data_IF_725335029216
#
_entry.id   IF_725335029216
#
_cell.length_a   1.000
_cell.length_b   1.000
_cell.length_c   1.000
_cell.angle_alpha   90.00
_cell.angle_beta   90.00
_cell.angle_gamma   90.00
#
_symmetry.space_group_name_H-M   'P 1'
#
loop_
_entity.id
_entity.type
_entity.pdbx_description
1 polymer ?
#
# COMPACT_ATOMS: atom_id res chain seq x y z
N UNK A 1 20.51 -19.57 -3.95
CA UNK A 1 19.13 -18.56 -4.67
C UNK A 1 19.18 -17.32 -4.63
N UNK A 2 19.13 -16.78 -3.30
CA UNK A 2 18.85 -14.82 -3.13
C UNK A 2 20.20 -14.49 -3.28
N UNK A 3 21.13 -14.92 -3.52
CA UNK A 3 22.52 -14.07 -4.30
C UNK A 3 22.51 -13.97 -5.82
N UNK A 4 21.90 -14.95 -6.22
CA UNK A 4 21.85 -14.91 -7.61
C UNK A 4 20.56 -14.00 -8.30
N UNK A 5 19.62 -13.78 -7.34
CA UNK A 5 18.51 -12.84 -7.55
C UNK A 5 18.86 -11.55 -7.22
N UNK A 6 19.75 -10.84 -6.19
CA UNK A 6 19.97 -9.66 -5.75
C UNK A 6 21.28 -9.54 -7.06
N UNK A 7 22.34 -10.50 -7.79
CA UNK A 7 23.28 -10.46 -8.74
C UNK A 7 22.18 -9.79 -10.14
N UNK A 8 21.08 -10.57 -9.84
CA UNK A 8 20.07 -10.01 -11.17
C UNK A 8 20.01 -8.59 -11.11
N UNK A 9 19.46 -8.38 -9.79
CA UNK A 9 18.82 -6.65 -9.49
C UNK A 9 19.84 -5.67 -9.56
N UNK A 10 20.92 -6.08 -9.04
CA UNK A 10 22.20 -5.31 -9.01
C UNK A 10 22.65 -5.36 -10.92
N UNK A 11 22.14 -5.88 -11.95
CA UNK A 11 22.54 -5.77 -13.34
C UNK A 11 21.29 -5.54 -13.85
N UNK A 12 21.37 -4.38 -15.19
CA UNK A 12 20.73 -4.15 -16.49
C UNK A 12 19.53 -5.14 -16.61
N UNK A 13 19.86 -6.38 -16.73
CA UNK A 13 18.92 -7.41 -16.92
C UNK A 13 17.91 -7.48 -16.24
N UNK A 14 18.26 -7.34 -14.99
CA UNK A 14 16.82 -7.11 -13.71
C UNK A 14 15.50 -6.32 -14.25
N UNK A 15 15.70 -5.47 -15.53
CA UNK A 15 15.19 -4.75 -15.69
C UNK A 15 14.24 -5.15 -16.26
N UNK A 16 14.71 -6.35 -17.65
CA UNK A 16 14.15 -6.93 -18.60
C UNK A 16 12.75 -7.70 -17.58
N UNK A 17 11.70 -8.27 -18.84
CA UNK A 17 11.11 -9.33 -18.33
C UNK A 17 11.46 -10.39 -17.85
N UNK A 18 12.23 -11.00 -19.09
CA UNK A 18 12.81 -12.37 -18.45
C UNK A 18 13.56 -11.92 -17.20
N UNK A 19 14.40 -10.77 -16.59
CA UNK A 19 15.39 -10.47 -15.47
C UNK A 19 14.24 -10.64 -14.20
N UNK A 20 13.17 -9.93 -14.62
CA UNK A 20 11.96 -9.70 -13.74
C UNK A 20 11.19 -11.15 -13.15
N UNK A 21 11.03 -11.79 -14.10
CA UNK A 21 10.33 -13.24 -14.02
C UNK A 21 11.24 -14.21 -13.41
N UNK A 22 12.54 -14.19 -13.88
CA UNK A 22 14.19 -15.17 -12.67
C UNK A 22 14.20 -14.70 -11.95
N UNK A 23 14.22 -13.58 -11.41
CA UNK A 23 14.24 -13.05 -10.41
C UNK A 23 13.44 -13.25 -9.10
N UNK A 24 12.01 -13.08 -9.78
CA UNK A 24 10.70 -13.93 -8.89
C UNK A 24 11.28 -15.39 -8.49
N UNK A 25 11.14 -15.89 -9.55
CA UNK A 25 11.22 -17.87 -9.76
C UNK A 25 12.32 -18.09 -8.63
N UNK A 26 13.78 -17.12 -8.47
CA UNK A 26 14.65 -17.30 -7.73
C UNK A 26 14.47 -17.07 -6.20
N UNK A 27 13.42 -16.19 -6.16
CA UNK A 27 13.03 -15.17 -5.07
C UNK A 27 12.52 -16.92 -4.56
N UNK A 28 11.47 -16.73 -5.21
CA UNK A 28 9.86 -17.96 -4.73
C UNK A 28 10.98 -19.09 -4.56
N UNK A 29 11.55 -19.67 -5.32
CA UNK A 29 12.25 -20.79 -5.43
C UNK A 29 13.39 -21.02 -4.29
N UNK A 30 14.10 -20.11 -3.79
CA UNK A 30 14.52 -19.85 -2.73
C UNK A 30 14.05 -19.90 -1.33
N UNK A 31 12.66 -19.09 -1.30
CA UNK A 31 11.74 -19.56 -0.40
C UNK A 31 10.89 -20.80 0.60
N UNK A 32 11.04 -21.47 -1.20
CA UNK A 32 10.28 -22.55 -1.19
C UNK A 32 11.85 -23.77 -0.54
N UNK A 33 13.03 -23.29 -1.06
CA UNK A 33 13.88 -24.27 -0.38
C UNK A 33 14.14 -23.90 0.84
N UNK A 34 14.05 -22.62 1.41
CA UNK A 34 14.28 -22.51 2.45
C UNK A 34 12.95 -23.10 3.54
N UNK A 35 11.77 -22.83 3.04
CA UNK A 35 10.39 -23.44 3.49
C UNK A 35 10.62 -24.59 3.74
N UNK A 36 10.84 -25.55 2.63
CA UNK A 36 11.73 -26.93 2.57
C UNK A 36 12.62 -27.81 3.63
N UNK A 37 13.29 -26.45 3.99
CA UNK A 37 14.84 -27.02 4.62
C UNK A 37 14.44 -27.40 6.19
N UNK A 38 13.32 -26.16 6.46
CA UNK A 38 12.83 -25.76 7.70
C UNK A 38 11.77 -26.88 7.95
N UNK A 39 11.13 -27.65 6.82
CA UNK A 39 10.33 -28.05 7.13
C UNK A 39 10.69 -30.03 7.10
N UNK A 40 12.14 -29.88 6.54
CA UNK A 40 12.87 -31.10 6.32
C UNK A 40 13.61 -31.33 7.84
N UNK A 41 13.78 -30.60 8.22
CA UNK A 41 15.24 -30.33 9.83
C UNK A 41 14.28 -31.08 10.91
N UNK A 42 12.91 -30.57 10.74
CA UNK A 42 12.42 -31.56 12.17
C UNK A 42 11.79 -32.81 11.52
N UNK A 43 11.34 -33.24 10.39
CA UNK A 43 10.97 -34.78 10.08
C UNK A 43 12.62 -35.63 10.13
N UNK A 44 13.77 -34.94 9.79
CA UNK A 44 14.81 -35.18 9.94
C UNK A 44 15.70 -35.68 11.22
N UNK A 45 15.61 -34.41 12.19
CA UNK A 45 15.70 -34.52 13.33
C UNK A 45 14.50 -35.84 13.70
N UNK A 46 13.22 -35.81 13.75
CA UNK A 46 12.70 -36.67 13.76
C UNK A 46 12.96 -38.56 13.71
N UNK A 47 13.29 -38.49 12.40
CA UNK A 47 13.79 -39.91 11.50
C UNK A 47 15.29 -40.13 12.60
N UNK A 48 16.09 -39.54 12.95
CA UNK A 48 17.34 -39.48 13.58
C UNK A 48 17.06 -39.51 15.31
N UNK A 49 16.08 -38.77 16.10
CA UNK A 49 16.26 -38.47 17.37
C UNK A 49 15.56 -38.94 18.01
N UNK A 50 15.92 -40.64 17.76
CA UNK A 50 14.88 -41.63 18.38
C UNK A 50 15.07 -41.85 19.51
N UNK A 51 15.68 -41.08 20.75
CA UNK A 51 16.55 -40.99 21.98
C UNK A 51 16.91 -40.11 22.69
N UNK A 52 16.73 -38.61 22.56
CA UNK A 52 16.55 -37.87 23.67
C UNK A 52 15.34 -37.29 24.35
N UNK A 53 15.14 -38.13 25.58
CA UNK A 53 13.22 -37.86 25.92
C UNK A 53 13.67 -36.64 27.02
N UNK A 54 14.91 -35.75 26.85
CA UNK A 54 15.11 -34.52 27.60
C UNK A 54 14.57 -33.41 26.98
N UNK A 55 13.36 -32.66 27.81
CA UNK A 55 12.47 -31.63 27.46
C UNK A 55 13.13 -30.34 27.09
N UNK A 56 12.91 -29.85 26.67
CA UNK A 56 14.04 -28.48 26.38
C UNK A 56 13.36 -27.37 27.64
N UNK A 57 14.18 -26.82 28.23
CA UNK A 57 14.29 -26.03 29.19
C UNK A 57 13.58 -25.17 28.99
N UNK A 58 11.91 -25.01 28.68
CA UNK A 58 11.19 -23.66 28.89
C UNK A 58 10.91 -23.06 30.09
N UNK A 59 11.24 -22.16 30.46
CA UNK A 59 10.28 -21.65 31.78
C UNK A 59 9.23 -21.33 31.89
N UNK A 60 8.22 -22.44 32.71
CA UNK A 60 6.72 -22.93 32.48
C UNK A 60 5.90 -21.62 32.54
N UNK A 61 6.52 -20.16 33.49
CA UNK A 61 5.85 -19.17 33.83
C UNK A 61 5.51 -18.03 32.78
N UNK A 62 6.31 -18.14 31.63
CA UNK A 62 6.27 -17.06 30.17
C UNK A 62 5.61 -17.35 29.37
N UNK A 63 4.38 -17.08 29.38
CA UNK A 63 2.89 -17.26 28.35
C UNK A 63 3.80 -16.10 26.86
N UNK A 64 4.36 -16.78 26.10
CA UNK A 64 5.41 -15.96 24.86
C UNK A 64 4.10 -15.39 23.93
N UNK A 65 3.21 -16.05 23.87
CA UNK A 65 2.12 -15.57 23.13
C UNK A 65 1.17 -14.12 23.63
N UNK A 66 0.97 -13.96 25.14
CA UNK A 66 0.62 -13.47 25.59
C UNK A 66 0.93 -11.75 24.99
N UNK A 67 2.63 -12.11 25.25
CA UNK A 67 3.37 -10.96 24.87
C UNK A 67 3.53 -10.63 23.52
N UNK A 68 3.27 -11.51 22.71
CA UNK A 68 3.43 -11.38 21.08
C UNK A 68 2.32 -10.75 20.75
N UNK A 69 0.90 -11.21 21.43
CA UNK A 69 -0.50 -10.26 21.20
C UNK A 69 -0.43 -8.83 21.47
N UNK A 70 0.37 -8.61 23.13
CA UNK A 70 0.52 -7.55 22.99
C UNK A 70 1.44 -6.44 22.39
N UNK A 71 2.62 -7.10 21.58
CA UNK A 71 3.43 -6.61 20.18
C UNK A 71 2.17 -6.09 19.63
N UNK A 72 1.93 -6.89 19.03
CA UNK A 72 0.60 -6.91 18.02
C UNK A 72 -0.61 -5.69 17.82
N UNK A 73 -0.95 -5.68 19.33
CA UNK A 73 -1.88 -4.68 19.32
C UNK A 73 -1.14 -3.35 19.20
N UNK A 74 -0.28 -3.14 19.78
CA UNK A 74 0.77 -1.98 20.13
C UNK A 74 1.27 -1.58 18.19
N UNK A 75 1.52 -2.74 17.89
CA UNK A 75 2.04 -2.24 15.70
C UNK A 75 0.90 -1.58 15.30
N UNK A 76 -0.22 -2.82 15.92
CA UNK A 76 -1.41 -2.03 14.82
C UNK A 76 -1.92 -0.59 15.35
N UNK A 77 -2.07 -0.12 16.81
CA UNK A 77 -2.15 0.58 17.20
C UNK A 77 -1.89 1.83 16.76
N UNK A 78 -0.51 1.62 16.24
CA UNK A 78 0.56 2.56 15.60
C UNK A 78 0.25 3.11 14.35
N UNK A 79 -0.25 1.99 13.73
CA UNK A 79 -0.90 2.01 12.47
C UNK A 79 -1.65 2.30 12.17
N UNK A 80 -2.95 2.42 13.45
CA UNK A 80 -4.08 3.38 13.23
C UNK A 80 -3.63 4.37 13.49
N UNK A 81 -3.02 5.24 14.26
CA UNK A 81 -2.48 5.92 14.92
C UNK A 81 -1.67 6.75 13.79
N UNK A 82 -0.86 6.43 12.61
CA UNK A 82 -0.13 6.94 11.19
C UNK A 82 -1.79 7.46 10.52
N UNK A 83 -2.63 6.58 10.63
CA UNK A 83 -3.67 6.74 9.47
C UNK A 83 -4.43 7.93 9.64
N UNK A 84 -4.88 7.68 11.05
CA UNK A 84 -5.79 9.08 12.03
C UNK A 84 -4.85 10.34 11.97
N UNK A 85 -3.88 10.44 11.98
CA UNK A 85 -3.04 11.76 12.03
C UNK A 85 -3.30 12.03 10.64
N UNK A 86 -2.79 11.38 9.14
CA UNK A 86 -3.01 12.27 8.17
C UNK A 86 -4.76 12.42 7.83
N UNK A 87 -5.21 11.77 8.71
CA UNK A 87 -7.16 11.62 8.52
C UNK A 87 -7.31 13.45 9.18
N UNK A 88 -6.99 13.93 9.98
CA UNK A 88 -7.03 15.09 10.65
C UNK A 88 -6.92 16.19 9.79
N UNK A 89 -5.37 15.61 9.07
CA UNK A 89 -4.72 16.90 8.33
C UNK A 89 -5.71 16.71 6.59
N UNK A 90 -6.92 15.99 6.98
CA UNK A 90 -7.74 16.22 5.60
C UNK A 90 -8.89 16.78 6.30
N UNK A 91 -9.36 16.40 7.24
CA UNK A 91 -10.42 16.87 7.65
C UNK A 91 -9.96 18.66 8.08
N UNK A 92 -9.06 19.53 8.35
CA UNK A 92 -8.74 20.64 8.06
C UNK A 92 -8.78 21.06 6.96
N UNK A 93 -8.61 20.51 5.63
CA UNK A 93 -8.65 20.82 4.31
C UNK A 93 -10.20 20.12 3.84
N UNK A 94 -10.68 21.30 4.09
CA UNK A 94 -12.42 20.36 3.30
C UNK A 94 -12.60 20.23 2.22
N UNK A 95 -11.52 21.00 1.05
CA UNK A 95 -11.54 20.57 -0.32
C UNK A 95 -10.63 19.23 -0.82
N UNK A 96 -10.04 18.61 0.23
CA UNK A 96 -9.31 17.87 0.41
C UNK A 96 -10.44 16.47 0.26
N UNK A 97 -11.80 16.55 0.84
CA UNK A 97 -12.82 15.26 1.13
C UNK A 97 -13.17 15.05 -0.31
N UNK A 98 -12.83 14.07 -1.24
CA UNK A 98 -12.38 13.65 -2.37
C UNK A 98 -13.45 11.98 -1.92
N UNK A 99 -14.43 11.50 -3.25
CA UNK A 99 -14.36 9.92 -3.21
C UNK A 99 -13.46 9.29 -3.46
N UNK A 100 -12.41 9.44 -3.67
CA UNK A 100 -11.17 8.61 -4.21
C UNK A 100 -10.49 8.60 -1.92
N UNK A 101 -10.22 9.52 -1.98
CA UNK A 101 -9.65 9.46 -0.07
C UNK A 101 -10.63 8.97 0.86
N UNK A 102 -11.91 9.29 0.80
CA UNK A 102 -13.24 8.23 1.52
C UNK A 102 -13.32 6.93 1.34
N UNK A 103 -12.92 6.16 -0.27
CA UNK A 103 -12.70 5.14 -0.62
C UNK A 103 -11.03 4.28 0.13
N UNK A 104 -10.02 5.36 -0.02
CA UNK A 104 -8.91 4.87 0.30
C UNK A 104 -8.88 4.37 1.90
N UNK A 105 -9.79 5.71 2.78
CA UNK A 105 -9.95 5.36 4.11
C UNK A 105 -10.84 4.58 4.91
N UNK A 106 -12.05 3.65 3.83
CA UNK A 106 -12.60 2.75 4.04
C UNK A 106 -12.27 2.02 3.72
N UNK A 107 -11.22 1.65 2.93
CA UNK A 107 -10.55 0.11 2.61
C UNK A 107 -9.90 0.15 3.92
N UNK A 108 -8.22 0.79 4.41
CA UNK A 108 -7.76 1.26 4.91
C UNK A 108 -8.35 0.51 6.40
N UNK A 109 -9.04 0.98 6.99
CA UNK A 109 -10.21 0.59 7.89
C UNK A 109 -10.69 -1.11 7.45
N UNK A 110 -11.19 -1.22 6.90
CA UNK A 110 -11.45 -2.73 6.26
C UNK A 110 -9.97 -3.49 6.33
N UNK A 111 -9.12 -3.47 5.91
CA UNK A 111 -7.74 -4.12 5.89
C UNK A 111 -7.35 -4.25 7.15
N UNK A 112 -7.21 -2.87 7.92
CA UNK A 112 -6.75 -3.31 9.28
C UNK A 112 -7.68 -4.29 10.23
N UNK A 113 -8.52 -3.96 10.10
CA UNK A 113 -9.89 -4.58 10.63
C UNK A 113 -9.89 -6.39 10.30
N UNK A 114 -9.14 -6.81 9.02
CA UNK A 114 -9.14 -7.85 8.72
C UNK A 114 -7.67 -8.33 9.53
N UNK A 115 -6.95 -7.51 9.41
CA UNK A 115 -5.74 -7.83 9.72
C UNK A 115 -5.86 -8.12 11.78
N UNK A 116 -6.78 -7.36 12.31
CA UNK A 116 -6.93 -7.72 13.61
C UNK A 116 -7.84 -8.78 13.88
N UNK A 117 -8.65 -8.87 12.95
CA UNK A 117 -9.87 -10.68 12.90
C UNK A 117 -8.90 -11.44 12.81
N UNK A 118 -7.54 -11.87 11.74
CA UNK A 118 -7.21 -12.51 11.63
C UNK A 118 -5.96 -13.56 12.70
N UNK A 119 -5.58 -11.91 13.31
CA UNK A 119 -4.52 -12.22 14.34
C UNK A 119 -5.69 -12.15 15.90
N UNK A 120 -6.63 -11.92 15.79
CA UNK A 120 -6.51 -11.69 17.43
C UNK A 120 -7.86 -12.81 17.45
N UNK A 121 -8.63 -12.43 16.42
CA UNK A 121 -10.04 -13.32 16.67
C UNK A 121 -10.26 -14.60 15.48
N UNK A 122 -9.31 -15.24 14.69
CA UNK A 122 -9.33 -16.31 14.11
C UNK A 122 -9.47 -17.49 14.88
N UNK A 123 -9.77 -18.70 14.45
CA UNK A 123 -10.24 -19.44 14.99
C UNK A 123 -9.13 -20.44 15.87
N UNK A 124 -8.52 -19.74 16.73
CA UNK A 124 -8.32 -20.33 17.90
C UNK A 124 -8.98 -21.31 19.00
N UNK A 125 -9.03 -22.63 18.28
CA UNK A 125 -9.28 -23.56 18.66
C UNK A 125 -8.26 -23.59 20.17
N UNK A 126 -9.21 -23.61 21.28
CA UNK A 126 -8.49 -23.29 22.63
C UNK A 126 -7.66 -24.77 22.97
N UNK A 127 -7.19 -25.71 21.68
CA UNK A 127 -6.64 -26.79 22.20
C UNK A 127 -4.88 -26.36 21.10
N UNK A 128 -4.70 -25.14 21.34
CA UNK A 128 -3.01 -25.13 20.87
C UNK A 128 -1.94 -26.48 21.49
N UNK A 129 -1.02 -26.86 20.37
CA UNK A 129 -0.55 -28.12 20.85
C UNK A 129 0.33 -27.39 22.14
N UNK A 130 0.98 -28.26 22.85
CA UNK A 130 1.78 -28.11 23.96
C UNK A 130 3.06 -27.28 23.34
N UNK A 131 3.80 -26.54 24.20
CA UNK A 131 4.75 -25.35 23.45
C UNK A 131 5.91 -26.47 23.70
N UNK A 132 6.14 -27.74 24.00
CA UNK A 132 7.58 -28.32 24.32
C UNK A 132 7.94 -28.98 22.82
N UNK A 133 6.60 -29.10 22.08
CA UNK A 133 7.36 -29.69 20.73
C UNK A 133 8.27 -28.53 19.68
N UNK A 134 9.04 -29.15 18.76
CA UNK A 134 9.49 -28.28 17.84
C UNK A 134 8.53 -27.59 16.88
N UNK A 135 7.07 -28.17 16.70
CA UNK A 135 6.29 -27.67 16.03
C UNK A 135 5.93 -25.79 16.68
N UNK A 136 5.69 -25.73 18.37
CA UNK A 136 5.99 -24.48 18.57
C UNK A 136 6.84 -23.65 18.65
N UNK A 137 8.43 -23.59 18.43
CA UNK A 137 9.13 -23.23 17.70
C UNK A 137 9.29 -22.65 16.19
N UNK A 138 8.88 -23.77 15.88
CA UNK A 138 8.67 -23.29 14.40
C UNK A 138 7.10 -22.37 13.91
N UNK A 139 6.09 -22.37 14.77
CA UNK A 139 5.15 -21.14 15.23
C UNK A 139 5.75 -20.21 15.62
N UNK A 140 6.74 -19.95 16.27
CA UNK A 140 7.13 -18.66 16.82
C UNK A 140 7.85 -18.09 15.75
N UNK A 141 8.58 -18.72 15.22
CA UNK A 141 9.65 -18.53 13.99
C UNK A 141 8.83 -17.29 12.87
N UNK A 142 7.56 -18.49 12.31
CA UNK A 142 6.96 -17.83 11.55
C UNK A 142 5.87 -16.55 11.67
N UNK A 143 5.72 -16.27 13.02
CA UNK A 143 5.23 -15.31 13.49
C UNK A 143 6.07 -14.10 13.54
N UNK A 144 7.00 -14.01 13.63
CA UNK A 144 8.24 -12.96 13.11
C UNK A 144 7.93 -12.36 11.78
N UNK A 145 8.29 -13.13 10.92
CA UNK A 145 7.81 -12.65 9.27
C UNK A 145 6.42 -12.22 9.32
N UNK A 146 5.31 -12.49 10.03
CA UNK A 146 4.34 -11.91 9.80
C UNK A 146 3.84 -10.54 10.24
N UNK A 147 4.69 -10.43 11.38
CA UNK A 147 4.43 -9.10 12.35
C UNK A 147 4.97 -8.37 11.28
N UNK A 148 6.56 -8.67 10.96
CA UNK A 148 6.82 -7.65 10.28
C UNK A 148 6.29 -7.26 8.94
N UNK A 149 5.63 -8.11 7.73
CA UNK A 149 4.82 -8.29 7.31
C UNK A 149 3.65 -6.96 7.62
N UNK A 150 3.02 -6.96 8.65
CA UNK A 150 2.16 -6.25 9.08
C UNK A 150 2.38 -5.13 9.25
N UNK A 151 3.69 -4.95 10.16
CA UNK A 151 4.44 -3.67 9.93
C UNK A 151 4.70 -2.59 8.76
N UNK A 152 5.05 -3.53 8.15
CA UNK A 152 5.37 -2.99 6.34
C UNK A 152 4.04 -2.51 6.20
N UNK A 153 2.86 -3.49 6.12
CA UNK A 153 1.98 -3.03 5.60
C UNK A 153 0.94 -1.71 5.79
N UNK A 154 1.62 -1.90 7.53
CA UNK A 154 0.97 -0.46 7.55
C UNK A 154 1.73 0.90 7.35
N UNK A 155 2.76 0.71 7.16
CA UNK A 155 3.72 1.78 6.80
C UNK A 155 3.75 1.84 5.68
N UNK A 156 3.26 1.09 4.98
CA UNK A 156 2.65 1.53 2.99
C UNK A 156 1.50 1.88 2.92
N UNK A 157 0.47 2.00 3.63
CA UNK A 157 -0.99 2.22 3.99
C UNK A 157 -1.26 3.78 4.64
N UNK A 158 -0.46 3.80 5.20
CA UNK A 158 -0.02 5.32 5.84
C UNK A 158 0.70 5.93 4.32
N UNK A 159 2.00 5.94 3.90
CA UNK A 159 2.24 6.39 2.71
C UNK A 159 1.04 6.34 1.46
N UNK A 160 0.44 5.35 1.49
CA UNK A 160 -0.60 5.27 0.21
C UNK A 160 -1.59 6.33 0.96
N UNK A 161 -2.30 6.00 1.85
CA UNK A 161 -3.01 7.11 2.51
C UNK A 161 -2.97 8.82 2.09
N UNK A 162 -1.28 9.39 2.22
CA UNK A 162 -0.46 10.26 2.25
C UNK A 162 -0.57 10.68 0.89
N UNK A 163 -0.15 10.54 -0.02
CA UNK A 163 0.04 9.66 -1.28
C UNK A 163 -1.33 10.72 -1.95
N UNK A 164 -2.03 9.70 -1.77
CA UNK A 164 -4.17 9.47 -2.69
C UNK A 164 -4.38 11.16 -2.09
N UNK A 165 -4.60 11.23 -0.80
CA UNK A 165 -4.79 12.45 0.09
C UNK A 165 -4.29 13.61 -0.42
N UNK A 166 -2.49 13.64 -0.65
CA UNK A 166 -1.81 15.10 -0.82
C UNK A 166 -2.02 15.35 -2.94
N UNK A 167 -2.24 14.08 -3.48
CA UNK A 167 -2.28 14.99 -4.80
C UNK A 167 -3.58 14.61 -5.10
N UNK A 168 -4.92 14.54 -4.50
CA UNK A 168 -6.47 14.96 -4.07
C UNK A 168 -6.41 16.35 -4.16
N UNK A 169 -5.25 16.75 -3.24
CA UNK A 169 -5.74 18.22 -2.57
C UNK A 169 -5.25 19.11 -4.32
N UNK A 170 -3.72 18.69 -3.88
CA UNK A 170 -3.08 19.14 -5.23
C UNK A 170 -3.52 19.54 -6.70
N UNK A 171 -4.23 18.51 -6.89
CA UNK A 171 -4.85 18.47 -8.59
C UNK A 171 -5.80 19.31 -8.02
N UNK A 172 -6.95 19.66 -6.96
CA UNK A 172 -8.23 20.66 -7.04
C UNK A 172 -7.46 21.79 -6.35
N UNK A 173 -6.52 22.15 -6.00
CA UNK A 173 -5.59 23.59 -5.82
C UNK A 173 -5.29 23.80 -6.85
N UNK A 174 -4.64 23.15 -8.09
CA UNK A 174 -4.23 23.28 -9.81
C UNK A 174 -5.16 24.02 -10.29
N UNK A 175 -6.49 22.88 -10.40
CA UNK A 175 -7.68 23.85 -10.78
C UNK A 175 -8.10 24.63 -10.58
N UNK A 176 -8.48 25.16 -9.12
CA UNK A 176 -8.90 26.33 -8.21
C UNK A 176 -8.00 27.66 -8.87
N UNK A 177 -6.61 26.79 -8.73
CA UNK A 177 -5.68 28.40 -9.48
C UNK A 177 -6.11 28.58 -10.58
N UNK A 178 -5.68 27.45 -11.76
CA UNK A 178 -5.82 27.79 -13.13
C UNK A 178 -7.51 28.57 -13.27
N UNK A 179 -8.56 28.44 -13.10
CA UNK A 179 -9.80 29.12 -12.34
C UNK A 179 -9.80 30.49 -12.55
N UNK A 180 -8.99 30.51 -11.45
CA UNK A 180 -8.62 32.19 -11.13
C UNK A 180 -7.70 33.07 -12.16
N UNK A 181 -6.89 31.85 -11.75
CA UNK A 181 -6.15 33.20 -13.11
C UNK A 181 -6.81 33.12 -14.73
N UNK A 182 -7.26 32.60 -15.26
CA UNK A 182 -8.27 32.41 -16.21
C UNK A 182 -9.14 33.89 -16.26
N UNK A 183 -10.29 34.01 -14.94
CA UNK A 183 -10.56 35.00 -14.35
C UNK A 183 -10.04 36.09 -14.49
N UNK A 184 -8.58 36.43 -14.04
CA UNK A 184 -8.00 37.37 -14.06
C UNK A 184 -7.74 37.98 -15.38
N UNK A 185 -7.12 36.98 -16.45
CA UNK A 185 -6.85 37.03 -17.95
C UNK A 185 -8.09 37.68 -18.61
N UNK A 186 -9.24 37.54 -18.24
CA UNK A 186 -10.56 38.17 -18.70
C UNK A 186 -10.62 39.88 -18.23
N UNK A 187 -9.92 40.24 -17.16
CA UNK A 187 -9.57 41.28 -16.70
C UNK A 187 -8.84 42.30 -17.27
N UNK A 188 -8.89 43.03 -18.23
CA UNK A 188 -7.49 43.60 -19.81
C UNK A 188 -6.77 44.61 -18.39
N UNK A 189 -6.85 45.21 -17.33
CA UNK A 189 -6.24 46.07 -16.47
C UNK A 189 -5.70 44.92 -15.38
N UNK A 190 -4.30 44.92 -15.59
CA UNK A 190 -3.06 44.38 -14.60
C UNK A 190 -3.16 45.24 -13.51
N UNK A 191 -3.39 46.24 -13.38
CA UNK A 191 -3.18 47.49 -12.00
C UNK A 191 -4.45 46.75 -11.12
N UNK A 192 -5.81 46.00 -11.84
CA UNK A 192 -6.91 45.46 -11.01
C UNK A 192 -6.67 44.29 -10.18
N UNK A 193 -5.50 43.64 -10.67
CA UNK A 193 -5.66 42.30 -10.05
C UNK A 193 -5.08 42.00 -9.20
N UNK A 194 -3.77 43.33 -8.36
CA UNK A 194 -3.82 43.11 -7.16
C UNK A 194 -4.37 43.15 -6.56
N UNK A 195 -5.60 43.94 -6.36
CA UNK A 195 -6.80 44.17 -5.60
C UNK A 195 -7.68 43.08 -5.40
N UNK A 196 -7.55 41.83 -6.43
CA UNK A 196 -8.39 40.94 -6.56
C UNK A 196 -8.62 39.82 -4.79
N UNK A 197 -9.92 39.76 -4.74
CA UNK A 197 -9.97 39.39 -3.44
C UNK A 197 -10.27 38.20 -3.52
N UNK A 198 -10.21 37.72 -4.45
CA UNK A 198 -10.31 35.69 -4.70
C UNK A 198 -9.51 35.22 -4.71
N UNK A 199 -7.97 35.44 -5.12
CA UNK A 199 -6.98 35.28 -5.21
C UNK A 199 -5.68 35.56 -4.17
N UNK A 200 -6.46 36.56 -3.96
CA UNK A 200 -5.81 37.16 -2.32
C UNK A 200 -5.79 35.82 -0.84
N UNK A 201 -7.84 35.23 -1.15
CA UNK A 201 -8.19 34.46 -0.17
C UNK A 201 -7.46 33.10 -0.27
N UNK A 202 -7.65 32.95 -1.96
CA UNK A 202 -7.00 31.26 -1.90
C UNK A 202 -5.31 31.06 -1.84
N UNK A 203 -4.88 32.00 -2.20
CA UNK A 203 -3.43 31.98 -2.06
C UNK A 203 -3.12 32.32 -0.66
N UNK A 204 -3.81 33.17 0.41
CA UNK A 204 -3.32 32.59 1.91
C UNK A 204 -3.88 31.65 2.04
N UNK A 205 -4.50 31.03 2.24
CA UNK A 205 -5.04 29.49 2.32
C UNK A 205 -4.11 28.33 1.81
N UNK A 206 -3.24 28.65 0.94
CA UNK A 206 -2.27 27.93 0.37
C UNK A 206 -0.84 28.23 1.26
N UNK A 207 -0.90 29.22 2.00
CA UNK A 207 0.29 29.97 3.37
C UNK A 207 0.60 30.63 1.77
N UNK A 208 0.60 31.66 1.03
CA UNK A 208 1.23 32.63 0.07
C UNK A 208 0.80 34.27 0.01
N UNK A 209 1.62 35.14 0.12
CA UNK A 209 1.05 35.83 0.19
C UNK A 209 0.68 37.01 -0.84
N UNK A 210 -0.47 36.99 -1.30
CA UNK A 210 -0.81 37.52 -2.63
C UNK A 210 0.33 38.44 -3.21
N UNK A 211 0.25 39.87 -2.39
CA UNK A 211 1.15 40.65 -2.60
C UNK A 211 2.27 40.49 -3.27
N UNK A 212 3.21 39.31 -2.21
CA UNK A 212 4.50 39.21 -2.72
C UNK A 212 4.41 38.39 -4.13
N UNK A 213 3.99 37.73 -4.10
CA UNK A 213 3.54 36.84 -5.56
C UNK A 213 3.11 37.98 -7.11
N UNK A 214 2.29 38.78 -6.57
CA UNK A 214 2.37 40.10 -7.55
C UNK A 214 2.97 40.68 -8.27
N UNK A 215 4.04 40.92 -6.98
CA UNK A 215 5.49 41.53 -7.22
C UNK A 215 6.52 40.77 -8.47
N UNK A 216 6.06 39.63 -7.89
CA UNK A 216 7.05 38.44 -8.57
C UNK A 216 6.33 38.47 -10.23
N UNK A 217 5.20 37.93 -10.41
CA UNK A 217 4.57 38.13 -11.49
C UNK A 217 5.14 39.67 -12.62
N UNK A 218 5.09 41.23 -11.46
CA UNK A 218 5.21 42.05 -12.29
C UNK A 218 6.64 42.44 -12.64
N UNK A 219 7.59 41.64 -11.62
CA UNK A 219 9.10 41.34 -12.10
C UNK A 219 9.53 40.34 -13.61
N UNK A 220 8.87 39.51 -13.14
CA UNK A 220 9.11 38.43 -14.50
C UNK A 220 8.46 39.30 -16.06
N UNK A 221 7.49 40.09 -15.82
CA UNK A 221 6.91 40.79 -16.84
C UNK A 221 7.88 41.33 -17.10
N UNK A 222 8.47 42.62 -16.32
CA UNK A 222 9.39 43.80 -16.39
C UNK A 222 10.70 42.89 -16.89
N UNK A 223 11.23 41.49 -17.06
CA UNK A 223 12.59 41.49 -16.71
C UNK A 223 12.80 41.12 -18.43
N UNK A 224 13.26 41.70 -19.18
CA UNK A 224 13.65 41.83 -20.38
C UNK A 224 14.87 40.57 -20.22
N UNK A 225 15.03 39.45 -20.79
CA UNK A 225 16.24 38.86 -21.11
C UNK A 225 17.33 39.47 -22.74
N UNK A 226 18.41 39.44 -21.74
CA UNK A 226 19.25 40.57 -22.82
C UNK A 226 19.61 41.14 -23.93
N UNK A 227 18.43 39.96 -24.78
CA UNK A 227 18.70 39.69 -26.40
C UNK A 227 17.46 39.86 -27.08
N UNK A 228 16.13 39.74 -26.10
CA UNK A 228 14.73 39.51 -26.52
C UNK A 228 13.90 41.06 -25.81
N UNK A 229 12.96 41.08 -26.83
CA UNK A 229 11.29 41.97 -26.44
C UNK A 229 11.16 41.35 -25.25
N UNK A 230 10.08 42.06 -24.11
CA UNK A 230 10.03 42.00 -22.50
C UNK A 230 8.82 40.41 -22.89
N UNK A 231 8.86 39.66 -22.53
CA UNK A 231 8.32 38.70 -22.19
C UNK A 231 6.82 38.74 -22.00
N UNK A 232 5.92 38.45 -23.61
CA UNK A 232 4.54 38.75 -23.66
C UNK A 232 3.53 38.31 -22.60
N UNK A 233 2.37 39.25 -21.84
CA UNK A 233 1.80 38.67 -21.14
C UNK A 233 1.20 36.98 -20.69
N UNK A 234 0.95 36.93 -21.76
CA UNK A 234 0.89 35.28 -21.87
C UNK A 234 1.68 34.32 -21.32
N UNK A 235 3.11 34.32 -21.80
CA UNK A 235 3.98 33.67 -21.21
C UNK A 235 4.65 34.02 -20.44
N UNK A 236 4.68 35.22 -19.36
CA UNK A 236 5.25 36.05 -17.94
C UNK A 236 4.00 35.17 -17.13
N UNK A 237 2.60 35.43 -17.59
CA UNK A 237 1.35 34.77 -16.62
C UNK A 237 1.66 33.37 -16.31
N UNK A 238 2.13 32.81 -17.92
CA UNK A 238 2.38 31.11 -17.71
C UNK A 238 3.88 30.76 -16.69
N UNK A 239 4.62 31.76 -16.68
CA UNK A 239 6.05 31.18 -16.11
C UNK A 239 5.46 31.59 -14.22
N UNK A 240 4.85 32.76 -14.17
CA UNK A 240 4.27 32.78 -13.10
C UNK A 240 3.72 31.62 -12.35
N UNK A 241 2.57 31.60 -13.05
CA UNK A 241 1.70 30.28 -12.66
C UNK A 241 2.29 28.82 -12.38
N UNK A 242 3.44 28.82 -12.82
CA UNK A 242 4.24 27.78 -12.98
C UNK A 242 5.04 27.48 -11.57
N UNK A 243 5.73 28.67 -11.69
CA UNK A 243 6.28 29.08 -10.45
C UNK A 243 5.44 28.61 -9.43
N UNK A 244 4.44 29.92 -8.65
CA UNK A 244 3.49 29.63 -7.93
C UNK A 244 2.43 28.32 -7.53
N UNK A 245 2.55 27.29 -8.74
CA UNK A 245 1.71 25.95 -8.63
C UNK A 245 3.05 25.39 -8.02
N UNK A 246 4.18 25.57 -8.12
CA UNK A 246 5.44 24.52 -7.21
C UNK A 246 5.36 24.73 -5.86
N UNK A 247 5.25 26.46 -5.53
CA UNK A 247 5.08 26.81 -4.34
C UNK A 247 3.51 26.14 -3.53
N UNK A 248 2.97 26.24 -3.90
CA UNK A 248 1.42 25.63 -3.12
C UNK A 248 1.74 23.69 -3.37
N UNK A 249 2.31 23.28 -4.27
CA UNK A 249 3.02 21.68 -4.23
C UNK A 249 3.87 21.97 -2.56
N UNK A 250 5.33 22.38 -2.73
CA UNK A 250 5.71 23.02 -1.76
C UNK A 250 5.17 22.71 0.02
N UNK A 251 4.24 24.09 -0.44
CA UNK A 251 3.30 24.46 1.33
C UNK A 251 2.38 23.12 1.28
N UNK A 252 1.75 22.61 0.66
CA UNK A 252 1.00 21.57 0.59
C UNK A 252 1.39 19.96 0.79
N UNK A 253 3.08 20.17 0.53
CA UNK A 253 3.77 18.69 0.72
C UNK A 253 4.22 18.84 2.64
N UNK A 254 4.77 20.37 2.70
CA UNK A 254 5.27 20.37 4.16
C UNK A 254 3.94 20.09 5.25
N UNK A 255 2.87 20.84 4.81
CA UNK A 255 1.00 20.62 5.95
C UNK A 255 1.14 19.21 5.80
N UNK A 256 1.08 18.27 4.67
CA UNK A 256 0.46 16.82 4.93
C UNK A 256 1.90 15.99 5.27
N UNK A 257 3.14 16.74 5.18
CA UNK A 257 4.06 15.25 6.34
C UNK A 257 4.14 15.46 7.62
N UNK A 258 4.01 14.52 7.97
CA UNK A 258 4.16 14.15 9.31
C UNK A 258 5.27 14.21 10.07
N UNK A 259 6.56 14.30 9.19
CA UNK A 259 7.98 13.85 9.78
C UNK A 259 8.75 15.12 9.56
N UNK A 260 9.37 15.48 10.21
CA UNK A 260 10.83 16.39 9.63
C UNK A 260 10.65 16.59 7.84
N UNK A 261 9.70 17.96 7.47
CA UNK A 261 9.67 17.95 6.39
C UNK A 261 10.95 18.49 5.52
N UNK A 262 11.95 19.62 6.76
CA UNK A 262 12.94 20.01 6.06
C UNK A 262 14.18 18.73 5.38
N UNK A 263 13.96 17.88 6.63
CA UNK A 263 15.46 16.26 6.28
C UNK A 263 14.73 16.09 4.29
N UNK A 264 13.79 15.95 4.36
CA UNK A 264 13.12 15.20 2.80
C UNK A 264 13.40 17.07 1.81
N UNK A 265 13.18 18.28 2.16
CA UNK A 265 13.54 18.60 1.16
C UNK A 265 14.72 19.45 1.22
N UNK A 266 15.71 18.90 1.72
CA UNK A 266 17.03 19.13 1.75
C UNK A 266 17.67 18.78 0.65
N UNK A 267 17.42 17.38 0.15
CA UNK A 267 17.69 17.24 -0.83
C UNK A 267 17.60 17.80 -1.94
N UNK A 268 16.45 18.29 -2.32
CA UNK A 268 15.49 18.70 -3.40
C UNK A 268 15.77 20.33 -3.74
N UNK A 269 15.72 20.89 -2.21
CA UNK A 269 16.02 22.31 -2.33
C UNK A 269 17.04 23.05 -3.29
N UNK A 270 17.96 22.49 -3.50
CA UNK A 270 18.35 22.85 -4.46
C UNK A 270 17.98 22.81 -6.08
N UNK A 271 17.54 22.12 -6.50
CA UNK A 271 16.85 22.41 -7.27
C UNK A 271 15.33 22.88 -7.26
N UNK A 272 15.08 23.39 -6.48
CA UNK A 272 13.43 23.87 -6.19
C UNK A 272 14.28 25.85 -6.40
N UNK A 273 14.93 25.86 -5.54
CA UNK A 273 15.96 27.15 -5.71
C UNK A 273 16.26 27.62 -7.18
N UNK A 274 16.59 26.54 -8.23
CA UNK A 274 17.36 26.52 -9.56
C UNK A 274 16.12 26.82 -9.93
N UNK A 275 15.33 26.38 -9.87
CA UNK A 275 13.81 26.62 -10.76
C UNK A 275 13.51 27.72 -10.65
N UNK A 276 13.57 28.39 -9.71
CA UNK A 276 12.78 29.94 -9.38
C UNK A 276 13.63 30.73 -9.56
N UNK A 277 15.25 30.68 -9.75
CA UNK A 277 16.24 31.62 -10.02
C UNK A 277 16.53 31.65 -11.67
N UNK A 278 16.74 30.52 -12.16
CA UNK A 278 16.53 30.08 -14.03
C UNK A 278 14.91 29.75 -14.29
N UNK A 279 14.75 31.38 -15.06
CA UNK A 279 13.83 32.09 -15.74
C UNK A 279 13.40 31.33 -17.62
N UNK A 280 15.17 30.90 -18.10
CA UNK A 280 14.44 29.78 -19.18
C UNK A 280 14.74 28.59 -18.89
N UNK A 281 14.89 28.24 -17.80
CA UNK A 281 14.32 26.60 -17.56
C UNK A 281 12.61 26.33 -17.52
N UNK A 282 12.03 27.70 -16.91
CA UNK A 282 10.82 27.45 -16.82
C UNK A 282 9.64 27.93 -17.64
N UNK A 283 10.84 28.60 -18.93
CA UNK A 283 10.29 28.74 -19.78
C UNK A 283 10.63 27.47 -20.55
N UNK A 284 11.46 26.77 -20.91
CA UNK A 284 12.05 25.64 -21.54
C UNK A 284 10.65 24.37 -21.09
N UNK A 285 10.40 24.38 -19.81
CA UNK A 285 9.24 23.13 -19.23
C UNK A 285 7.74 23.42 -19.56
N UNK A 286 7.29 24.77 -19.83
CA UNK A 286 6.40 25.07 -20.14
C UNK A 286 6.20 24.35 -21.82
N UNK A 287 7.04 25.08 -22.44
CA UNK A 287 7.29 24.29 -24.14
C UNK A 287 7.30 22.82 -24.31
N UNK A 288 8.26 22.19 -23.31
CA UNK A 288 8.00 21.03 -23.28
C UNK A 288 6.92 19.79 -22.98
N UNK A 289 6.32 20.48 -21.74
CA UNK A 289 5.43 19.84 -20.57
C UNK A 289 4.18 19.20 -21.66
N UNK A 290 3.51 19.52 -22.62
CA UNK A 290 2.46 19.05 -23.31
C UNK A 290 3.26 18.06 -24.42
N UNK A 291 4.54 17.56 -24.71
CA UNK A 291 4.80 16.85 -25.31
C UNK A 291 5.78 15.80 -24.56
N UNK A 292 6.23 15.93 -23.49
CA UNK A 292 7.58 15.39 -22.70
C UNK A 292 7.57 16.02 -21.19
N UNK A 293 6.02 15.76 -20.69
CA UNK A 293 6.37 16.31 -19.01
C UNK A 293 7.45 15.46 -18.19
N UNK A 294 7.99 14.10 -18.43
CA UNK A 294 8.74 13.97 -17.93
C UNK A 294 10.21 14.13 -18.18
N UNK A 295 10.46 14.56 -18.80
CA UNK A 295 11.89 15.66 -18.97
C UNK A 295 11.96 16.95 -18.44
N UNK A 296 10.37 17.75 -18.27
CA UNK A 296 10.58 18.74 -17.37
C UNK A 296 11.20 18.71 -15.59
N UNK A 297 12.00 20.04 -15.60
CA UNK A 297 12.59 19.93 -14.20
C UNK A 297 11.23 20.12 -13.02
N UNK A 298 10.45 20.61 -13.50
CA UNK A 298 9.28 21.23 -12.42
C UNK A 298 8.92 19.51 -12.50
N UNK A 299 8.43 18.54 -13.04
CA UNK A 299 8.00 17.08 -12.73
C UNK A 299 9.26 16.03 -12.30
N UNK A 300 10.77 16.33 -12.32
CA UNK A 300 11.71 15.69 -11.63
C UNK A 300 11.30 16.44 -10.38
N UNK A 301 11.44 17.70 -9.54
CA UNK A 301 11.13 17.91 -8.60
C UNK A 301 10.48 17.16 -7.38
N UNK A 302 8.95 17.45 -8.12
CA UNK A 302 8.21 17.02 -8.20
C UNK A 302 7.81 15.04 -7.50
N UNK A 303 8.85 14.55 -8.68
CA UNK A 303 9.20 13.31 -8.17
C UNK A 303 9.88 13.39 -7.44
N UNK A 304 10.91 14.00 -7.24
CA UNK A 304 11.95 14.27 -5.68
C UNK A 304 10.60 13.95 -4.57
N UNK A 305 10.04 14.91 -4.75
CA UNK A 305 9.17 15.10 -3.33
C UNK A 305 8.28 13.77 -2.76
N UNK A 306 7.68 13.26 -4.30
CA UNK A 306 7.23 12.20 -4.46
C UNK A 306 7.99 10.59 -3.84
N UNK A 307 8.76 10.65 -4.49
CA UNK A 307 10.04 9.45 -4.31
C UNK A 307 9.72 8.23 -3.58
N UNK A 308 10.00 9.11 -1.74
CA UNK A 308 9.70 7.86 -1.11
C UNK A 308 8.49 7.72 -0.75
N UNK A 309 7.30 7.81 -0.20
CA UNK A 309 6.06 7.86 -0.09
C UNK A 309 5.17 6.98 -1.23
N UNK A 310 5.81 7.19 -2.72
CA UNK A 310 5.32 6.77 -3.76
C UNK A 310 6.35 4.81 -3.58
N UNK A 311 7.04 4.97 -3.74
CA UNK A 311 8.49 3.75 -3.73
C UNK A 311 7.83 3.32 -2.45
N UNK A 312 7.78 3.51 -1.15
CA UNK A 312 6.64 2.64 -0.29
C UNK A 312 5.15 2.34 -0.49
N UNK A 313 4.51 2.89 -1.05
CA UNK A 313 3.39 2.20 -1.86
C UNK A 313 3.32 1.47 -2.95
N UNK A 314 4.47 1.41 -3.43
CA UNK A 314 4.71 0.15 -4.50
C UNK A 314 4.61 -1.33 -3.92
N UNK A 315 5.84 -1.08 -2.58
CA UNK A 315 5.75 -2.36 -1.65
C UNK A 315 4.85 -2.63 -1.40
N UNK A 316 3.74 -1.95 -1.33
CA UNK A 316 2.70 -2.85 -0.14
C UNK A 316 1.95 -3.79 -0.54
N UNK A 317 2.12 -4.16 -2.31
CA UNK A 317 1.44 -5.15 -2.45
C UNK A 317 2.18 -6.60 -2.38
N UNK A 318 3.51 -6.54 -2.08
CA UNK A 318 4.67 -7.40 -1.81
C UNK A 318 4.52 -7.37 -0.53
N UNK A 319 4.38 -6.49 0.61
CA UNK A 319 4.16 -7.09 1.68
C UNK A 319 2.79 -7.39 2.54
N UNK A 320 1.48 -7.18 1.21
CA UNK A 320 0.24 -7.28 1.40
C UNK A 320 0.32 -9.19 1.33
N UNK A 321 1.24 -9.62 -0.24
CA UNK A 321 1.73 -11.04 -0.47
C UNK A 321 2.25 -11.71 0.72
N UNK A 322 3.60 -11.33 1.36
CA UNK A 322 4.51 -11.73 2.32
C UNK A 322 3.61 -12.04 3.45
N UNK A 323 2.91 -11.24 4.05
CA UNK A 323 1.46 -11.42 5.35
C UNK A 323 0.55 -12.63 4.50
N UNK A 324 0.35 -12.49 3.24
CA UNK A 324 -0.43 -14.11 3.21
C UNK A 324 0.11 -15.38 2.79
N UNK A 325 1.53 -15.24 2.77
CA UNK A 325 2.30 -16.09 2.49
C UNK A 325 2.92 -16.83 4.54
N UNK A 326 3.06 -16.24 4.38
CA UNK A 326 3.38 -16.20 6.03
C UNK A 326 2.23 -16.73 7.06
N UNK A 327 0.56 -16.25 6.85
CA UNK A 327 -0.58 -16.80 6.95
C UNK A 327 -0.50 -18.29 6.56
N UNK A 328 -0.38 -19.00 5.29
CA UNK A 328 -0.53 -19.99 4.45
C UNK A 328 0.64 -21.11 5.31
N UNK A 329 1.80 -20.86 5.58
CA UNK A 329 2.91 -21.51 6.05
C UNK A 329 2.31 -21.55 8.04
N UNK A 330 1.82 -20.29 8.91
CA UNK A 330 1.41 -20.95 9.77
C UNK A 330 0.37 -21.57 9.67
N UNK A 331 -0.37 -21.68 8.47
CA UNK A 331 -1.79 -22.35 8.74
C UNK A 331 -1.36 -24.02 8.40
N UNK A 332 -0.31 -24.37 7.16
CA UNK A 332 0.41 -25.46 7.01
C UNK A 332 0.78 -26.59 7.92
N UNK A 333 1.37 -25.50 9.04
CA UNK A 333 2.27 -26.03 10.27
C UNK A 333 1.23 -26.55 11.37
N UNK A 334 -0.23 -25.79 11.20
CA UNK A 334 -1.45 -25.83 11.69
C UNK A 334 -2.16 -27.15 11.00
N UNK A 335 -1.42 -28.06 9.87
CA UNK A 335 -1.96 -29.01 9.45
C UNK A 335 -3.58 -28.42 8.66
N UNK A 336 -3.82 -27.92 8.67
CA UNK A 336 -4.84 -26.93 7.40
C UNK A 336 -4.29 -26.51 6.83
N UNK A 337 -4.90 -26.51 5.36
CA UNK A 337 -4.55 -25.80 4.55
C UNK A 337 -5.11 -24.64 4.03
N UNK A 338 -4.92 -23.45 3.74
CA UNK A 338 -5.35 -22.24 3.99
C UNK A 338 -4.38 -21.14 3.36
N UNK A 339 -5.23 -20.74 2.36
CA UNK A 339 -3.94 -19.48 1.74
C UNK A 339 -4.08 -19.51 0.48
N UNK A 340 -3.99 -20.71 0.05
CA UNK A 340 -3.74 -21.20 -1.40
C UNK A 340 -4.69 -20.59 -2.56
N UNK A 341 -6.05 -19.57 -1.99
CA UNK A 341 -6.53 -19.18 -3.34
C UNK A 341 -6.07 -17.50 -3.37
N UNK A 342 -5.41 -17.03 -2.08
CA UNK A 342 -5.07 -15.59 -2.20
C UNK A 342 -3.57 -15.44 -2.37
N UNK A 343 -2.88 -16.53 -2.42
CA UNK A 343 -1.63 -16.53 -3.55
C UNK A 343 -1.93 -16.36 -4.87
N UNK A 344 -2.56 -17.21 -5.61
CA UNK A 344 -3.46 -16.91 -6.62
C UNK A 344 -4.26 -15.56 -6.94
N UNK A 345 -4.70 -14.71 -6.05
CA UNK A 345 -5.25 -13.54 -6.26
C UNK A 345 -4.35 -12.76 -6.73
N UNK A 346 -3.11 -12.75 -6.19
CA UNK A 346 -2.01 -11.45 -5.51
C UNK A 346 -1.01 -12.27 -7.09
N UNK A 347 -0.91 -13.51 -7.33
CA UNK A 347 -0.11 -14.00 -8.61
C UNK A 347 -0.66 -13.07 -9.61
N UNK A 348 -1.93 -12.39 -9.86
CA UNK A 348 -2.73 -11.91 -11.10
C UNK A 348 -2.32 -10.31 -11.07
N UNK A 349 -1.47 -9.75 -9.85
CA UNK A 349 -0.84 -8.61 -9.91
C UNK A 349 0.73 -8.89 -9.99
N UNK A 350 0.90 -9.69 -10.63
CA UNK A 350 2.44 -9.70 -11.12
C UNK A 350 2.09 -9.24 -13.20
N UNK A 351 3.41 -8.53 -13.45
CA UNK A 351 3.08 -8.09 -14.92
C UNK A 351 4.25 -7.12 -14.98
N UNK A 352 4.70 -6.77 -16.34
CA UNK A 352 6.24 -6.56 -16.78
C UNK A 352 6.32 -4.96 -16.54
N UNK A 353 5.50 -4.16 -16.56
CA UNK A 353 5.44 -3.12 -16.09
C UNK A 353 4.47 -2.27 -15.37
N UNK A 354 5.11 -1.82 -13.89
CA UNK A 354 4.36 -1.22 -13.25
C UNK A 354 4.57 0.38 -12.94
N UNK A 355 4.79 0.81 -14.49
CA UNK A 355 5.30 2.07 -14.11
C UNK A 355 4.17 2.96 -14.42
N UNK A 356 4.00 3.65 -13.95
CA UNK A 356 2.98 4.84 -13.61
C UNK A 356 2.78 5.57 -14.51
N UNK A 357 3.62 6.32 -15.84
CA UNK A 357 3.20 6.37 -17.03
C UNK A 357 4.35 5.77 -17.98
N UNK A 358 3.09 4.86 -18.74
CA UNK A 358 3.78 4.13 -19.90
C UNK A 358 2.99 5.11 -21.30
N UNK A 359 4.12 5.37 -21.92
CA UNK A 359 4.02 6.08 -23.37
C UNK A 359 2.27 5.07 -24.41
N UNK A 360 1.72 5.75 -24.88
CA UNK A 360 0.60 5.14 -25.22
C UNK A 360 0.49 3.72 -26.30
N UNK A 361 1.85 3.97 -26.43
CA UNK A 361 2.28 2.39 -27.28
C UNK A 361 3.23 1.38 -26.53
N UNK A 362 3.19 1.57 -25.45
CA UNK A 362 3.44 0.41 -24.09
C UNK A 362 2.10 0.01 -23.61
N UNK A 363 0.81 -0.07 -23.93
CA UNK A 363 0.04 0.14 -22.95
C UNK A 363 -0.10 -1.50 -23.17
N UNK A 364 0.38 -2.01 -24.19
CA UNK A 364 -0.08 -3.83 -24.31
C UNK A 364 0.90 -4.65 -23.19
N UNK A 365 1.82 -3.91 -22.41
CA UNK A 365 2.99 -4.58 -21.46
C UNK A 365 2.44 -3.96 -20.31
N UNK A 366 1.20 -3.37 -19.73
CA UNK A 366 0.69 -3.08 -18.54
C UNK A 366 0.34 -4.36 -17.98
N UNK A 367 0.34 -4.38 -16.25
CA UNK A 367 -0.67 -5.43 -15.66
C UNK A 367 -1.88 -5.96 -15.64
N UNK A 368 -2.33 -6.92 -15.76
CA UNK A 368 -3.77 -7.49 -16.44
C UNK A 368 -4.88 -6.67 -15.25
N UNK A 369 -4.26 -6.88 -14.06
CA UNK A 369 -4.94 -5.34 -13.01
C UNK A 369 -5.04 -3.94 -13.53
N UNK A 370 -4.17 -3.44 -14.34
CA UNK A 370 -4.18 -1.74 -14.77
C UNK A 370 -5.48 -2.24 -15.92
N UNK A 371 -5.15 -2.73 -16.63
CA UNK A 371 -6.26 -3.08 -17.73
C UNK A 371 -7.36 -3.60 -17.35
N UNK A 372 -7.86 -4.37 -16.57
CA UNK A 372 -9.16 -4.29 -15.94
C UNK A 372 -9.59 -3.33 -15.11
N UNK A 373 -9.12 -2.04 -14.67
CA UNK A 373 -9.15 -0.16 -13.81
C UNK A 373 -9.16 0.03 -15.13
N UNK A 374 -8.53 0.02 -16.27
CA UNK A 374 -8.62 1.12 -17.24
C UNK A 374 -10.16 0.42 -17.83
N UNK A 375 -11.20 -1.08 -17.84
CA UNK A 375 -12.06 -1.12 -18.63
C UNK A 375 -13.34 -0.57 -17.85
N UNK A 376 -13.21 -0.54 -16.79
CA UNK A 376 -14.20 0.18 -15.09
C UNK A 376 -14.03 1.62 -15.47
N UNK A 377 -13.23 2.42 -16.04
CA UNK A 377 -12.60 3.64 -15.58
C UNK A 377 -13.22 4.74 -16.75
N UNK A 378 -14.49 5.33 -16.97
CA UNK A 378 -14.71 6.30 -17.40
C UNK A 378 -14.16 6.54 -19.39
N UNK A 379 -15.31 5.79 -20.23
CA UNK A 379 -14.75 6.14 -21.63
C UNK A 379 -15.29 7.04 -22.07
N UNK A 380 -15.99 8.48 -21.29
CA UNK A 380 -16.59 9.55 -22.15
C UNK A 380 -16.30 11.02 -21.10
N UNK A 381 -15.00 11.28 -21.21
CA UNK A 381 -14.36 12.70 -20.61
C UNK A 381 -13.09 13.29 -21.82
N UNK A 382 -13.26 14.35 -22.26
CA UNK A 382 -12.23 14.67 -23.66
C UNK A 382 -11.78 16.17 -23.19
N UNK A 383 -10.96 16.52 -22.42
CA UNK A 383 -9.45 17.08 -23.21
C UNK A 383 -8.80 17.72 -22.35
N UNK A 384 -7.74 17.67 -22.45
CA UNK A 384 -6.26 18.49 -22.13
C UNK A 384 -5.58 18.20 -20.51
N UNK A 385 -6.30 18.07 -19.95
CA UNK A 385 -6.52 17.84 -18.12
C UNK A 385 -5.95 16.42 -17.84
N UNK A 386 -6.67 15.42 -18.81
CA UNK A 386 -7.38 14.31 -18.15
C UNK A 386 -6.05 13.25 -18.56
N UNK A 387 -4.61 13.41 -18.69
CA UNK A 387 -3.64 12.53 -18.30
C UNK A 387 -3.36 12.13 -16.63
N UNK A 388 -3.18 13.44 -16.13
CA UNK A 388 -2.83 13.44 -14.72
C UNK A 388 -4.25 12.72 -13.95
N UNK A 389 -5.71 13.23 -13.94
CA UNK A 389 -6.98 13.17 -13.73
C UNK A 389 -7.08 11.37 -13.43
N UNK A 390 -6.91 10.98 -14.95
CA UNK A 390 -7.35 9.71 -15.11
C UNK A 390 -6.08 8.54 -14.74
N UNK A 391 -4.65 8.70 -14.70
CA UNK A 391 -3.72 8.22 -14.34
C UNK A 391 -3.70 7.69 -12.29
N UNK A 392 -4.07 9.16 -12.14
CA UNK A 392 -3.89 9.18 -10.20
C UNK A 392 -5.03 8.60 -9.92
N UNK A 393 -6.09 8.57 -10.13
CA UNK A 393 -7.09 7.73 -9.08
C UNK A 393 -6.78 6.16 -9.64
N UNK A 394 -5.99 5.77 -9.81
CA UNK A 394 -6.12 4.03 -9.82
C UNK A 394 -5.05 3.57 -8.75
N UNK A 395 -5.16 4.60 -7.47
CA UNK A 395 -4.98 3.90 -6.44
C UNK A 395 -5.37 3.04 -5.57
N UNK A 396 -6.14 1.83 -6.82
CA UNK A 396 -7.03 0.77 -6.22
C UNK A 396 -6.18 -0.43 -5.50
N UNK A 397 -5.32 -0.25 -5.13
CA UNK A 397 -4.29 -1.12 -4.55
C UNK A 397 -5.16 -1.63 -2.96
N UNK A 398 -5.22 -0.37 -2.53
CA UNK A 398 -5.54 -0.71 -1.05
C UNK A 398 -6.92 -1.48 -1.08
N UNK A 399 -8.43 -0.88 -2.01
CA UNK A 399 -9.54 -1.62 -1.80
C UNK A 399 -9.25 -3.50 -2.43
N UNK A 400 -8.29 -3.27 -3.46
CA UNK A 400 -7.98 -4.75 -3.65
C UNK A 400 -7.41 -5.55 -3.05
N UNK A 401 -6.26 -4.86 -1.76
CA UNK A 401 -6.30 -5.32 -1.15
C UNK A 401 -7.05 -6.31 0.70
N UNK A 402 -8.65 -5.11 0.40
CA UNK A 402 -9.56 -5.28 1.27
C UNK A 402 -10.37 -6.36 0.53
N UNK A 403 -10.49 -6.56 -0.67
CA UNK A 403 -11.08 -7.20 -1.03
C UNK A 403 -10.88 -8.51 -0.98
N UNK A 404 -9.50 -8.60 -1.00
CA UNK A 404 -8.55 -10.06 -1.37
C UNK A 404 -8.80 -10.59 0.29
N UNK A 405 -8.66 -9.95 1.35
CA UNK A 405 -8.83 -10.38 2.93
C UNK A 405 -10.29 -10.34 3.14
N UNK A 406 -10.79 -9.96 2.35
CA UNK A 406 -12.68 -10.00 2.58
C UNK A 406 -13.23 -11.35 2.09
N UNK A 407 -12.86 -11.94 0.77
CA UNK A 407 -12.96 -12.78 -0.15
C UNK A 407 -12.23 -14.28 1.15
N UNK A 408 -10.78 -13.94 1.41
CA UNK A 408 -10.24 -15.28 2.24
C UNK A 408 -10.75 -15.05 3.61
N UNK A 409 -11.54 -14.57 4.28
CA UNK A 409 -12.16 -14.00 5.19
C UNK A 409 -13.75 -14.92 4.91
N UNK A 410 -14.31 -14.70 3.99
CA UNK A 410 -15.63 -15.04 3.65
C UNK A 410 -15.24 -17.05 3.67
N UNK A 411 -14.02 -17.05 3.12
CA UNK A 411 -13.88 -19.09 2.53
C UNK A 411 -13.33 -19.63 3.67
N UNK A 412 -12.77 -18.47 4.92
CA UNK A 412 -12.48 -19.25 5.94
C UNK A 412 -13.53 -19.25 7.11
N UNK A 413 -15.07 -18.73 6.69
CA UNK A 413 -15.73 -18.99 7.71
C UNK A 413 -16.52 -20.08 7.17
N UNK A 414 -16.87 -20.02 5.84
CA UNK A 414 -17.20 -21.03 5.18
C UNK A 414 -17.25 -22.47 5.93
N UNK A 415 -15.58 -22.52 5.24
CA UNK A 415 -14.65 -23.90 5.67
C UNK A 415 -14.86 -24.20 7.20
N UNK A 416 -14.72 -23.44 8.00
CA UNK A 416 -15.07 -23.15 9.70
C UNK A 416 -16.60 -23.77 9.89
N UNK A 417 -17.37 -23.11 9.40
CA UNK A 417 -18.60 -23.92 9.17
C UNK A 417 -18.75 -25.73 8.79
N UNK A 418 -18.33 -25.87 7.66
CA UNK A 418 -17.80 -27.25 7.52
C UNK A 418 -17.34 -27.84 8.41
N UNK A 419 -16.49 -27.81 8.40
CA UNK A 419 -15.64 -28.08 9.64
C UNK A 419 -16.21 -28.51 10.93
N UNK A 420 -16.68 -27.46 11.31
CA UNK A 420 -17.91 -27.81 12.80
C UNK A 420 -19.13 -28.91 12.37
N UNK A 421 -19.60 -28.70 10.95
CA UNK A 421 -20.35 -29.37 10.81
C UNK A 421 -20.12 -31.25 10.65
N UNK A 422 -18.84 -31.16 9.86
CA UNK A 422 -18.62 -32.95 10.31
C UNK A 422 -17.92 -33.05 11.21
N UNK A 423 -17.52 -32.40 12.44
CA UNK A 423 -16.76 -32.94 13.85
C UNK A 423 -18.19 -33.16 14.65
N UNK A 424 -19.09 -32.35 14.55
CA UNK A 424 -20.45 -32.66 15.26
C UNK A 424 -21.12 -33.96 14.55
N UNK A 425 -21.06 -34.36 12.84
CA UNK A 425 -21.64 -35.30 13.02
C UNK A 425 -20.35 -36.67 13.52
N UNK A 426 -18.82 -36.34 13.21
CA UNK A 426 -18.34 -37.55 13.81
C UNK A 426 -18.99 -37.40 15.55
N UNK A 427 -19.05 -36.44 15.81
CA UNK A 427 -19.06 -37.46 17.45
C UNK A 427 -20.42 -38.06 17.66
N UNK A 428 -21.88 -37.19 16.87
CA UNK A 428 -22.81 -37.78 16.72
C UNK A 428 -22.54 -39.32 16.09
N UNK A 429 -22.04 -39.87 15.26
CA UNK A 429 -21.63 -41.17 15.45
C UNK A 429 -21.31 -42.29 16.22
N UNK A 430 -20.30 -41.89 16.96
CA UNK A 430 -19.67 -41.90 17.65
C UNK A 430 -20.62 -42.10 19.29
N UNK A 431 -21.43 -40.96 19.13
CA UNK A 431 -22.39 -41.34 20.55
C UNK A 431 -23.48 -42.76 20.09
N UNK A 432 -24.08 -42.66 18.52
CA UNK A 432 -24.79 -43.95 17.90
C UNK A 432 -23.72 -45.07 18.53
N UNK A 433 -22.62 -45.18 18.11
CA UNK A 433 -21.51 -46.47 17.93
C UNK A 433 -21.87 -47.01 19.63
N UNK A 434 -21.17 -45.90 20.71
CA UNK A 434 -21.39 -46.16 22.05
C UNK A 434 -22.80 -46.61 22.22
N UNK A 435 -23.92 -46.30 22.11
CA UNK A 435 -25.26 -46.53 22.42
C UNK A 435 -25.57 -47.91 22.31
N UNK A 436 -24.98 -48.32 20.73
CA UNK A 436 -25.29 -49.56 19.94
C UNK A 436 -24.42 -50.66 20.88
N UNK A 437 -22.98 -50.46 21.34
CA UNK A 437 -22.17 -51.16 21.75
C UNK A 437 -22.89 -51.60 23.70
N UNK A 438 -23.59 -50.70 24.16
CA UNK A 438 -23.93 -50.64 25.74
C UNK A 438 -25.33 -51.56 25.16
N UNK A 439 -26.10 -51.33 24.11
CA UNK A 439 -26.98 -52.29 23.88
C UNK A 439 -26.97 -53.36 23.61
N UNK A 440 -25.80 -53.53 23.53
CA UNK A 440 -25.22 -55.15 22.95
C UNK A 440 -25.00 -55.87 24.53
N UNK A 441 -24.46 -55.54 25.03
CA UNK A 441 -23.83 -55.51 26.20
C UNK A 441 -24.95 -56.11 27.30
N UNK A 442 -25.95 -55.22 26.93
CA UNK A 442 -27.45 -55.42 28.02
C UNK A 442 -28.21 -56.51 27.43
N UNK A 443 -28.31 -56.80 26.19
CA UNK A 443 -28.58 -57.94 25.63
C UNK A 443 -28.09 -59.26 25.67
N UNK A 444 -26.68 -59.24 25.86
CA UNK A 444 -26.02 -60.56 26.34
C UNK A 444 -26.30 -60.72 27.45
N UNK A 445 -25.95 -60.18 28.52
CA UNK A 445 -26.63 -59.62 30.02
C UNK A 445 -27.48 -60.58 30.13
N UNK A 446 -28.89 -60.85 29.65
CA UNK A 446 -30.22 -60.79 29.58
C UNK A 446 -30.09 -62.28 29.50
N UNK A 447 -29.67 -62.56 28.21
CA UNK A 447 -29.28 -63.93 27.50
C UNK A 447 -29.04 -65.26 28.70
N UNK A 448 -27.86 -64.43 29.37
CA UNK A 448 -27.36 -65.37 30.45
C UNK A 448 -28.40 -64.96 31.88
N UNK A 449 -29.06 -64.86 31.88
CA UNK A 449 -29.67 -64.83 33.06
C UNK A 449 -31.31 -65.53 32.96
N UNK A 450 -31.52 -65.98 31.18
CA UNK A 450 -32.26 -66.67 31.07
C UNK A 450 -31.69 -68.14 31.20
N UNK A 451 -30.59 -68.67 30.96
CA UNK A 451 -29.83 -69.87 30.94
C UNK A 451 -29.46 -70.42 32.36
N UNK A 452 -29.53 -69.01 33.12
CA UNK A 452 -29.12 -69.78 34.54
C UNK A 452 -30.39 -69.78 35.51
#
# INVERSE_FOLDING_TARGET
MFIAALVIVANGFGKSVLGASLRLGLWAGGFLVEALSHLYMPLYWRIYKKSLDDPLPVNPGVQLNERLQTITAIILGEGINGIASILAKILIAPEAAGRAVATTIISATCTIWFIAYIYFGGPKGETGPAFTSARGFQRLMLHFPLLTSIVLLLIGMKHQCFVTCFLTVWLKSVEMFNAEIDALLSVANITEWKYDENMSRYLSKCGIVWEEEFQNLISTMNNTTTDRQPIGLELGVAVWAQRSSLTIVVNLFKAFSSSDPEALLSNIQPDITEYYQNLEQVIHDINILPTKPHEAKYYQILRGLLDGPVLSTRWITGFAGMLLISLGLIDFVHSRPRGLVLCLLLLLNLGDSQEFLIPENGRNHQLGVFRWLEAYGLRDFKFGQDILRHSFIRSWVSPIIAIAYGVQFMIEIVLARFVKRATDRAQEKELIRKREETQHEWGESRNILYVV
#
